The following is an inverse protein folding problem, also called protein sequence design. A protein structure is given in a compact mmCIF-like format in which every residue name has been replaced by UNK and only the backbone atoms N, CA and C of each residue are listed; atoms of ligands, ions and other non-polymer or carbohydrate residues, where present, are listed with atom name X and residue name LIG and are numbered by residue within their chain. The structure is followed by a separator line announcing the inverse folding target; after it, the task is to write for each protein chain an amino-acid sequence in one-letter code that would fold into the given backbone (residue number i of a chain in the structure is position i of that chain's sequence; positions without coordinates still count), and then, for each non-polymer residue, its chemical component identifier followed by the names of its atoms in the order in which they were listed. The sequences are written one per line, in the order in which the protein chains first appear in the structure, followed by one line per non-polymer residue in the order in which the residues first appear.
data_IF_561274959025
#
_entry.id   IF_561274959025
#
_cell.length_a   1.000
_cell.length_b   1.000
_cell.length_c   1.000
_cell.angle_alpha   90.00
_cell.angle_beta   90.00
_cell.angle_gamma   90.00
#
_symmetry.space_group_name_H-M   'P 1'
#
loop_
_entity.id
_entity.type
_entity.pdbx_description
1 polymer ?
#
# COMPACT_ATOMS: atom_id res chain seq x y z
N UNK A 1 11.57 -18.41 10.13
CA UNK A 1 11.34 -17.38 9.70
C UNK A 1 11.91 -16.97 8.30
N UNK A 2 13.29 -18.00 7.91
CA UNK A 2 13.79 -18.03 7.05
C UNK A 2 12.42 -17.96 5.62
N UNK A 3 12.19 -19.14 5.57
CA UNK A 3 10.98 -18.98 4.30
C UNK A 3 10.14 -17.88 3.73
N UNK A 4 9.89 -16.98 4.63
CA UNK A 4 8.82 -15.71 4.53
C UNK A 4 9.84 -15.07 4.03
N UNK A 5 10.85 -14.37 4.89
CA UNK A 5 11.63 -13.25 4.51
C UNK A 5 12.63 -13.60 3.18
N UNK A 6 12.29 -14.75 2.46
CA UNK A 6 13.11 -15.56 1.06
C UNK A 6 11.45 -15.27 0.25
N UNK A 7 10.83 -16.07 0.69
CA UNK A 7 9.43 -14.68 -0.30
C UNK A 7 9.22 -13.58 -0.86
N UNK A 8 9.61 -12.56 0.45
CA UNK A 8 9.12 -11.11 0.49
C UNK A 8 10.12 -10.93 -0.44
N UNK A 9 11.77 -11.27 -0.24
CA UNK A 9 12.88 -10.75 -1.53
C UNK A 9 12.73 -11.41 -2.30
N UNK A 10 11.71 -12.03 -3.23
CA UNK A 10 11.47 -12.54 -4.33
C UNK A 10 10.32 -11.29 -5.20
N UNK A 11 9.44 -11.28 -4.46
CA UNK A 11 8.08 -10.34 -5.08
C UNK A 11 8.64 -8.81 -4.21
N UNK A 12 9.37 -8.37 -4.53
CA UNK A 12 9.39 -7.07 -4.39
C UNK A 12 8.79 -5.96 -5.33
N UNK A 13 7.87 -4.78 -4.59
CA UNK A 13 7.15 -4.20 -5.40
C UNK A 13 7.46 -2.43 -5.70
N UNK A 14 8.22 -2.10 -6.85
CA UNK A 14 8.17 -0.98 -7.02
C UNK A 14 6.95 0.23 -7.04
N UNK A 15 7.76 0.83 -5.95
CA UNK A 15 6.39 1.89 -5.19
C UNK A 15 6.86 3.53 -5.79
N UNK A 16 6.22 4.02 -6.39
CA UNK A 16 6.47 5.04 -7.16
C UNK A 16 6.05 6.49 -5.88
N UNK A 17 7.39 6.86 -5.41
CA UNK A 17 6.85 8.29 -4.46
C UNK A 17 6.74 9.65 -4.65
N UNK A 18 6.28 10.48 -4.34
CA UNK A 18 6.16 11.93 -5.09
C UNK A 18 6.10 12.76 -3.47
N UNK A 19 7.15 13.45 -3.20
CA UNK A 19 7.22 14.20 -1.95
C UNK A 19 6.73 13.61 -0.89
N UNK A 20 7.17 12.28 -1.01
CA UNK A 20 6.82 11.36 0.65
C UNK A 20 5.41 10.94 0.16
N UNK A 21 5.02 11.15 -0.54
CA UNK A 21 3.63 10.64 -0.87
C UNK A 21 3.18 9.66 -2.27
N UNK A 22 1.89 9.14 -2.17
CA UNK A 22 1.72 8.31 -3.74
C UNK A 22 1.33 9.22 -4.80
N UNK A 23 0.95 9.09 -5.81
CA UNK A 23 1.31 10.07 -6.95
C UNK A 23 -0.71 10.26 -7.41
N UNK A 24 -1.41 9.34 -7.18
CA UNK A 24 -3.10 9.59 -7.20
C UNK A 24 -3.70 8.43 -6.16
N UNK A 25 -4.70 8.76 -5.89
CA UNK A 25 -5.80 7.93 -5.35
C UNK A 25 -5.49 6.38 -5.81
N UNK A 26 -5.98 5.47 -5.11
CA UNK A 26 -5.73 4.07 -5.53
C UNK A 26 -6.94 3.16 -4.87
N UNK A 27 -7.95 2.99 -5.53
CA UNK A 27 -9.33 1.69 -4.90
C UNK A 27 -8.85 0.30 -5.04
N UNK A 28 -8.16 -0.66 -4.09
CA UNK A 28 -7.94 -1.91 -4.56
C UNK A 28 -9.36 -2.89 -4.13
N UNK A 29 -9.87 -3.87 -4.41
CA UNK A 29 -10.41 -5.13 -3.64
C UNK A 29 -9.89 -6.52 -4.06
N UNK A 30 -9.30 -7.09 -2.99
CA UNK A 30 -8.41 -8.33 -2.97
C UNK A 30 -9.45 -9.11 -2.41
N UNK A 31 -10.08 -10.23 -2.87
CA UNK A 31 -10.94 -11.04 -1.88
C UNK A 31 -12.20 -10.24 -1.18
N UNK A 32 -12.57 -10.45 -0.18
CA UNK A 32 -13.25 -9.84 0.35
C UNK A 32 -12.93 -8.33 1.46
N UNK A 33 -12.33 -7.95 0.92
CA UNK A 33 -11.42 -6.69 1.94
C UNK A 33 -11.17 -5.74 0.48
N UNK A 34 -11.56 -4.47 0.80
CA UNK A 34 -11.35 -3.27 -0.01
C UNK A 34 -10.68 -2.41 0.84
N UNK A 35 -9.40 -1.76 0.05
CA UNK A 35 -8.62 -0.70 0.10
C UNK A 35 -8.63 0.14 -0.16
N UNK A 36 -8.67 1.53 0.34
CA UNK A 36 -8.23 2.93 -0.41
C UNK A 36 -7.28 3.07 0.19
N UNK A 37 -6.34 3.70 -0.73
CA UNK A 37 -4.87 4.64 -0.57
C UNK A 37 -5.44 6.09 -1.15
N UNK A 38 -5.20 7.13 -0.40
CA UNK A 38 -5.04 8.14 -0.68
C UNK A 38 -3.90 9.16 -0.58
N UNK A 39 -3.49 9.78 -1.47
CA UNK A 39 -2.42 10.77 -1.06
C UNK A 39 -2.38 11.86 -0.10
N UNK A 40 -1.91 12.19 0.51
CA UNK A 40 -1.80 13.15 1.65
C UNK A 40 -1.08 14.25 1.65
N UNK A 41 -1.34 15.41 1.91
CA UNK A 41 -0.45 16.62 2.23
C UNK A 41 0.87 16.43 3.29
N UNK A 42 2.06 17.32 2.80
CA UNK A 42 3.17 16.98 3.64
C UNK A 42 2.62 17.42 5.02
N UNK A 43 3.12 16.69 6.05
CA UNK A 43 3.20 17.07 7.40
C UNK A 43 1.37 16.27 7.92
N UNK A 44 0.57 15.78 7.37
CA UNK A 44 -0.15 14.89 7.54
C UNK A 44 0.18 13.02 8.39
N UNK A 45 1.31 13.23 8.14
CA UNK A 45 1.84 11.59 8.54
C UNK A 45 0.86 10.49 7.73
N UNK A 46 1.05 9.35 8.57
CA UNK A 46 1.10 7.76 7.82
C UNK A 46 -0.34 7.22 8.65
N UNK A 47 -1.22 7.73 8.38
CA UNK A 47 -2.81 7.44 8.65
C UNK A 47 -3.60 5.94 7.76
N UNK A 48 -3.31 5.10 8.45
CA UNK A 48 -3.25 3.82 8.18
C UNK A 48 -3.12 2.68 9.14
N UNK A 49 -4.24 1.70 8.81
CA UNK A 49 -4.72 0.74 9.59
C UNK A 49 -3.55 -0.26 10.03
N UNK A 50 -3.53 -1.21 11.01
CA UNK A 50 -2.34 -1.82 11.30
C UNK A 50 -1.41 -2.49 10.59
N UNK A 51 -2.36 -3.52 9.84
CA UNK A 51 -1.09 -4.17 8.68
C UNK A 51 -1.26 -3.11 7.64
N UNK A 52 -1.69 -2.13 7.14
CA UNK A 52 -1.65 -1.64 6.11
C UNK A 52 -0.13 -0.22 6.20
N UNK A 53 0.00 -0.07 7.76
CA UNK A 53 0.86 1.18 8.23
C UNK A 53 2.11 0.55 8.02
N UNK A 54 2.35 -0.68 8.81
CA UNK A 54 3.70 -1.49 8.56
C UNK A 54 4.46 -1.65 6.62
N UNK A 55 3.41 -1.80 5.73
CA UNK A 55 3.82 -2.10 4.46
C UNK A 55 3.99 -0.77 4.01
N UNK A 56 3.25 0.32 4.24
CA UNK A 56 3.40 2.00 3.59
C UNK A 56 4.84 2.19 4.60
N UNK A 57 4.91 2.15 5.72
CA UNK A 57 5.85 2.27 6.47
C UNK A 57 7.57 1.82 5.99
N UNK A 58 7.78 0.39 5.51
CA UNK A 58 8.32 -0.18 4.88
C UNK A 58 8.98 0.27 3.35
N UNK A 59 7.79 0.45 2.95
CA UNK A 59 7.57 1.71 1.65
C UNK A 59 8.22 2.79 1.61
N UNK A 60 8.65 3.21 2.18
CA UNK A 60 9.20 4.71 3.00
C UNK A 60 8.22 5.85 2.20
N UNK A 61 6.54 5.61 2.52
CA UNK A 61 5.54 6.45 2.28
C UNK A 61 5.59 7.23 3.59
N UNK A 62 5.72 8.69 3.69
CA UNK A 62 5.78 9.66 5.24
C UNK A 62 4.52 9.85 5.05
N UNK A 63 3.81 10.12 4.07
CA UNK A 63 2.43 10.35 4.09
C UNK A 63 1.53 10.18 3.33
N UNK A 64 0.49 9.88 4.07
CA UNK A 64 -0.50 8.98 2.92
C UNK A 64 -2.06 9.11 3.81
N UNK A 65 -2.85 8.53 3.56
CA UNK A 65 -4.48 8.29 4.50
C UNK A 65 -4.78 6.60 3.49
N UNK A 66 -4.59 5.61 4.51
CA UNK A 66 -5.28 4.53 3.71
C UNK A 66 -6.17 4.40 4.78
N UNK A 67 -7.02 3.75 4.15
CA UNK A 67 -8.47 4.02 4.84
C UNK A 67 -9.27 1.90 4.05
N UNK A 68 -9.37 1.10 4.85
CA UNK A 68 -10.28 -0.07 4.84
C UNK A 68 -11.80 0.03 4.77
N UNK A 69 -12.25 -0.06 3.26
CA UNK A 69 -13.56 0.63 3.34
C UNK A 69 -14.49 -1.16 3.78
N UNK A 70 -13.83 -2.29 3.74
CA UNK A 70 -14.41 -3.64 4.29
C UNK A 70 -14.29 -4.19 5.52
N UNK A 71 -16.00 -4.21 5.87
CA UNK A 71 -15.66 -5.27 7.33
C UNK A 71 -14.55 -6.68 7.55
N UNK A 72 -14.12 -6.60 6.63
CA UNK A 72 -12.87 -7.60 6.55
C UNK A 72 -12.04 -7.27 7.79
N UNK A 73 -11.85 -8.50 8.97
CA UNK A 73 -10.82 -8.21 9.74
C UNK A 73 -9.78 -9.14 9.53
N UNK A 74 -9.92 -9.91 8.40
CA UNK A 74 -8.65 -10.59 8.23
C UNK A 74 -7.41 -9.74 7.62
N UNK A 75 -6.11 -9.86 8.53
CA UNK A 75 -5.16 -9.63 8.16
C UNK A 75 -3.93 -9.36 7.05
N UNK A 76 -4.42 -10.99 6.26
CA UNK A 76 -3.47 -11.05 5.55
C UNK A 76 -4.25 -10.90 4.40
N UNK A 77 -5.50 -10.50 4.24
CA UNK A 77 -6.14 -10.33 3.01
C UNK A 77 -5.81 -8.60 2.90
N UNK A 78 -6.09 -8.24 3.77
CA UNK A 78 -5.62 -6.64 3.92
C UNK A 78 -4.33 -6.27 3.41
N UNK A 79 -3.56 -6.97 3.99
CA UNK A 79 -2.11 -6.93 3.80
C UNK A 79 -1.94 -7.04 2.23
N UNK A 80 -2.07 -7.86 1.76
CA UNK A 80 -2.48 -8.54 0.23
C UNK A 80 -3.09 -7.29 -0.58
N UNK A 81 -4.25 -7.05 -0.30
CA UNK A 81 -5.38 -5.59 -0.85
C UNK A 81 -4.29 -4.27 -1.06
N UNK A 82 -3.20 -4.23 -0.30
CA UNK A 82 -2.39 -2.98 -0.32
C UNK A 82 -1.17 -3.59 -0.57
N UNK A 83 -0.62 -4.44 -1.04
CA UNK A 83 0.48 -4.78 -1.79
C UNK A 83 -0.22 -4.74 -3.50
N UNK A 84 -1.37 -5.51 -3.33
CA UNK A 84 -1.83 -5.07 -5.12
C UNK A 84 -2.13 -3.30 -5.07
N UNK A 85 -2.90 -2.78 -4.32
CA UNK A 85 -2.88 -1.07 -4.49
C UNK A 85 -1.64 -0.99 -5.43
N UNK A 86 -0.95 -0.57 -4.14
CA UNK A 86 0.26 -0.10 -4.61
C UNK A 86 1.43 -0.79 -5.68
N UNK A 87 1.19 -1.84 -6.57
CA UNK A 87 1.39 -2.32 -7.48
C UNK A 87 0.52 -1.82 -8.39
N UNK A 88 -0.15 -1.27 -8.42
CA UNK A 88 -1.52 -0.21 -9.33
C UNK A 88 -1.52 1.21 -9.48
N UNK A 89 -0.40 1.55 -8.44
CA UNK A 89 0.12 3.13 -8.56
C UNK A 89 1.00 3.11 -9.50
N UNK A 90 0.89 3.29 -11.26
CA UNK A 90 1.83 3.84 -11.90
C UNK A 90 2.55 4.72 -12.15
N UNK A 91 3.61 4.75 -11.91
CA UNK A 91 4.59 5.91 -12.22
C UNK A 91 4.42 6.19 -13.94
N UNK A 92 4.50 7.64 -13.92
CA UNK A 92 3.81 8.30 -15.24
C UNK A 92 4.94 7.90 -16.35
N UNK A 93 5.82 6.32 -15.61
CA UNK A 93 7.10 6.04 -16.80
C UNK A 93 6.58 5.20 -17.80
N UNK A 94 5.31 4.51 -17.35
CA UNK A 94 5.12 2.97 -17.94
C UNK A 94 3.77 3.22 -18.45
N UNK A 95 3.76 3.83 -19.45
CA UNK A 95 2.84 3.78 -20.58
C UNK A 95 3.59 3.51 -21.91
N UNK A 96 3.44 2.36 -22.26
CA UNK A 96 4.32 2.16 -23.89
C UNK A 96 2.96 1.66 -24.67
#
# INVERSE_FOLDING_TARGET
MDKAAADGKKNLVNVPIKNGTIPHEVTTKFAAARVLLKPAAEGRGLVAGGAMRIICEMAGIQNITAKILSRSTNKLNNAKATIEALKKLKSKKDSK
#
